data_IF_254297270961
#
_entry.id   IF_254297270961
#
_cell.length_a   1.000
_cell.length_b   1.000
_cell.length_c   1.000
_cell.angle_alpha   90.00
_cell.angle_beta   90.00
_cell.angle_gamma   90.00
#
_symmetry.space_group_name_H-M   'P 1'
#
loop_
_entity.id
_entity.type
_entity.pdbx_description
1 polymer ?
#
# COMPACT_ATOMS: atom_id res chain seq x y z
N UNK A 1 -7.32 -12.40 -3.77
CA UNK A 1 -5.62 -12.09 -3.83
C UNK A 1 -5.62 -11.52 -5.66
N UNK A 2 -4.80 -10.43 -5.90
CA UNK A 2 -4.42 -10.14 -7.66
C UNK A 2 -4.65 -11.16 -8.33
N UNK A 3 -4.95 -11.12 -9.38
CA UNK A 3 -4.22 -12.02 -10.53
C UNK A 3 -2.66 -12.49 -10.61
N UNK A 4 -2.47 -10.92 -10.81
CA UNK A 4 -1.29 -10.91 -11.13
C UNK A 4 0.38 -10.67 -10.29
N UNK A 5 -0.32 -11.05 -8.81
CA UNK A 5 0.60 -10.94 -7.79
C UNK A 5 0.09 -12.03 -6.89
N UNK A 6 0.32 -13.29 -7.40
CA UNK A 6 0.04 -14.54 -6.46
C UNK A 6 0.66 -14.97 -5.80
N UNK A 7 0.56 -15.09 -3.92
CA UNK A 7 1.29 -15.85 -3.48
C UNK A 7 2.74 -16.22 -3.67
N UNK A 8 3.49 -16.73 -3.51
CA UNK A 8 5.06 -17.16 -3.56
C UNK A 8 4.42 -18.57 -3.09
N UNK A 9 4.98 -19.59 -4.35
CA UNK A 9 4.81 -21.25 -3.56
C UNK A 9 5.75 -21.52 -2.28
N UNK A 10 5.65 -22.34 -1.60
CA UNK A 10 6.70 -22.70 -0.42
C UNK A 10 6.71 -23.90 0.00
N UNK A 11 7.61 -24.30 0.24
CA UNK A 11 8.32 -25.86 0.55
C UNK A 11 7.91 -26.27 1.93
N UNK A 12 7.60 -24.92 2.89
CA UNK A 12 7.30 -25.25 4.42
C UNK A 12 6.29 -24.16 4.54
N UNK A 13 5.58 -25.10 5.68
CA UNK A 13 5.04 -24.12 6.59
C UNK A 13 5.14 -23.82 8.06
N UNK A 14 5.32 -22.78 9.07
CA UNK A 14 5.16 -22.66 10.50
C UNK A 14 4.36 -21.60 10.86
N UNK A 15 3.67 -22.06 12.03
CA UNK A 15 2.67 -21.14 12.92
C UNK A 15 3.45 -20.25 13.93
N UNK A 16 3.75 -19.29 14.25
CA UNK A 16 4.13 -18.24 15.58
C UNK A 16 2.85 -18.02 16.00
N UNK A 17 2.49 -18.38 17.50
CA UNK A 17 1.82 -18.01 18.42
C UNK A 17 2.69 -17.54 19.23
N UNK A 18 1.55 -16.57 20.12
CA UNK A 18 1.83 -16.27 22.08
C UNK A 18 2.91 -15.63 22.07
N UNK A 19 4.47 -16.39 23.00
CA UNK A 19 5.29 -15.48 23.13
C UNK A 19 6.47 -15.24 21.61
N UNK A 20 6.09 -15.62 20.58
CA UNK A 20 7.33 -16.23 19.96
C UNK A 20 6.28 -14.91 18.60
N UNK A 21 5.76 -14.23 18.66
CA UNK A 21 5.27 -13.55 18.37
C UNK A 21 5.54 -11.76 18.57
N UNK A 22 6.53 -11.01 17.38
CA UNK A 22 7.35 -10.02 17.84
C UNK A 22 5.94 -8.93 18.60
N UNK A 23 6.65 -8.25 19.28
CA UNK A 23 6.62 -7.00 19.60
C UNK A 23 5.44 -6.12 18.99
N UNK A 24 4.52 -5.40 19.66
CA UNK A 24 3.82 -4.51 18.29
C UNK A 24 4.19 -3.21 17.34
N UNK A 25 5.61 -2.70 17.53
CA UNK A 25 6.30 -1.90 17.17
C UNK A 25 7.23 -2.80 16.40
N UNK A 26 7.58 -3.62 16.39
CA UNK A 26 8.94 -4.60 15.99
C UNK A 26 7.72 -5.84 14.77
N UNK A 27 8.48 -5.18 13.73
CA UNK A 27 8.83 -6.06 12.41
C UNK A 27 9.19 -7.38 12.50
N UNK A 28 7.84 -8.26 11.84
CA UNK A 28 8.60 -9.45 12.02
C UNK A 28 9.59 -10.03 10.81
N UNK A 29 9.00 -8.63 9.80
CA UNK A 29 9.87 -9.33 7.99
C UNK A 29 11.26 -9.17 8.10
N UNK A 30 11.86 -8.36 9.64
CA UNK A 30 13.37 -7.89 9.71
C UNK A 30 14.13 -8.93 10.49
N UNK A 31 13.28 -10.01 10.44
CA UNK A 31 14.16 -11.16 11.07
C UNK A 31 15.08 -11.76 9.60
N UNK A 32 16.20 -12.35 10.32
CA UNK A 32 17.05 -13.11 9.95
C UNK A 32 17.80 -14.81 9.76
N UNK A 33 16.87 -15.23 10.91
CA UNK A 33 16.92 -16.51 10.78
C UNK A 33 15.68 -17.29 10.96
N UNK A 34 15.14 -17.03 9.69
CA UNK A 34 14.04 -17.47 8.86
C UNK A 34 14.38 -18.80 8.05
N UNK A 35 13.50 -19.79 7.68
CA UNK A 35 13.85 -20.72 6.86
C UNK A 35 13.73 -20.24 5.44
N UNK A 36 14.37 -21.02 4.20
CA UNK A 36 14.14 -20.48 2.83
C UNK A 36 13.16 -21.18 2.81
N UNK A 37 12.15 -20.42 1.45
CA UNK A 37 11.05 -20.90 0.83
C UNK A 37 9.77 -20.67 1.79
N UNK A 38 9.74 -20.26 3.21
CA UNK A 38 8.65 -20.72 4.09
C UNK A 38 7.74 -19.71 3.75
N UNK A 39 6.40 -20.49 4.44
CA UNK A 39 5.51 -19.02 4.93
C UNK A 39 5.28 -19.63 6.90
N UNK A 40 5.30 -18.33 7.06
CA UNK A 40 5.33 -17.63 8.59
C UNK A 40 4.04 -17.51 8.88
N UNK A 41 2.81 -17.94 8.91
CA UNK A 41 1.38 -17.71 9.36
C UNK A 41 1.46 -16.89 10.74
N UNK A 42 1.73 -15.74 11.16
CA UNK A 42 1.93 -14.94 12.66
C UNK A 42 0.60 -14.79 13.04
N UNK A 43 0.63 -15.31 13.91
CA UNK A 43 -0.53 -15.02 15.08
C UNK A 43 -1.50 -13.24 15.08
N UNK A 44 -2.56 -12.85 14.61
CA UNK A 44 -2.96 -11.36 14.42
C UNK A 44 -2.00 -10.51 13.64
N UNK A 45 -0.85 -10.90 12.68
CA UNK A 45 0.15 -10.22 12.27
C UNK A 45 -0.36 -9.88 10.65
N UNK A 46 -0.20 -11.85 10.39
CA UNK A 46 -0.49 -11.81 9.36
C UNK A 46 0.33 -13.12 8.82
N UNK A 47 0.59 -13.26 6.91
CA UNK A 47 1.53 -14.37 6.56
C UNK A 47 2.70 -13.62 5.73
N UNK A 48 3.95 -14.12 6.08
CA UNK A 48 5.37 -13.89 5.60
C UNK A 48 5.91 -15.13 5.10
N UNK A 49 6.47 -14.66 3.91
CA UNK A 49 6.86 -15.46 2.43
C UNK A 49 8.61 -15.20 2.55
N UNK A 50 9.33 -16.27 2.84
CA UNK A 50 10.51 -15.77 2.44
C UNK A 50 11.13 -16.53 1.19
N UNK A 51 12.16 -15.88 0.58
CA UNK A 51 13.21 -16.49 -0.16
C UNK A 51 13.85 -17.40 -0.36
N UNK A 52 14.82 -17.60 -1.48
CA UNK A 52 15.47 -18.59 -1.34
C UNK A 52 16.94 -18.21 -0.15
N UNK A 53 17.25 -17.03 0.45
CA UNK A 53 18.34 -17.02 1.16
C UNK A 53 17.73 -16.69 2.60
N UNK A 54 15.69 -17.14 2.78
CA UNK A 54 15.43 -16.96 4.15
C UNK A 54 14.88 -15.60 4.43
N UNK A 55 15.22 -14.45 2.77
CA UNK A 55 14.64 -13.21 3.60
C UNK A 55 12.81 -13.08 3.27
N UNK A 56 12.66 -12.61 4.30
CA UNK A 56 10.82 -12.12 3.44
C UNK A 56 10.98 -11.05 2.43
N UNK A 57 9.83 -11.79 1.66
CA UNK A 57 10.25 -10.62 0.41
C UNK A 57 8.45 -10.94 -0.01
N UNK A 58 7.65 -11.24 0.63
CA UNK A 58 6.06 -11.08 0.83
C UNK A 58 5.51 -11.03 2.19
N UNK A 59 4.04 -10.56 1.92
CA UNK A 59 3.77 -10.06 3.24
C UNK A 59 2.16 -10.15 3.01
N UNK A 60 1.29 -10.94 3.21
CA UNK A 60 -0.30 -10.37 3.05
C UNK A 60 -0.79 -10.44 4.55
N UNK A 61 -1.62 -9.20 4.88
CA UNK A 61 -1.85 -8.50 6.01
C UNK A 61 -3.14 -7.82 5.87
N UNK A 62 -3.26 -6.98 7.03
CA UNK A 62 -4.68 -5.57 6.88
C UNK A 62 -3.30 -4.56 7.38
N UNK A 63 -4.31 -3.41 7.02
CA UNK A 63 -3.87 -2.20 7.71
C UNK A 63 -4.26 -2.41 9.44
N UNK A 64 -3.46 -1.39 10.05
CA UNK A 64 -3.69 -1.67 11.43
C UNK A 64 -4.60 -0.66 11.66
N UNK A 65 -4.88 0.17 12.96
CA UNK A 65 -6.07 0.65 13.81
C UNK A 65 -5.64 1.84 14.93
N UNK A 66 -6.20 2.36 15.37
CA UNK A 66 -5.73 3.55 16.07
C UNK A 66 -5.12 2.78 17.35
N UNK A 67 -3.94 3.18 17.91
CA UNK A 67 -3.08 3.05 18.61
C UNK A 67 -2.15 1.66 18.34
N UNK A 68 -2.78 0.63 17.66
CA UNK A 68 -2.40 -0.79 16.84
C UNK A 68 -2.25 -0.76 15.25
N UNK A 69 -1.28 0.41 15.25
CA UNK A 69 -0.98 0.25 13.15
C UNK A 69 0.43 -0.54 13.41
N UNK A 70 -0.08 -0.62 11.87
CA UNK A 70 0.88 -2.37 11.48
C UNK A 70 2.34 -2.19 11.59
N UNK A 71 3.05 -3.19 11.74
CA UNK A 71 4.31 -2.07 12.16
C UNK A 71 5.46 -2.78 10.55
N UNK A 72 4.17 -4.10 10.09
CA UNK A 72 5.40 -4.63 8.55
C UNK A 72 4.88 -2.88 7.53
N UNK A 73 3.95 -2.38 7.48
CA UNK A 73 3.45 -1.46 7.19
C UNK A 73 3.75 -0.03 7.43
N UNK A 74 4.40 -0.21 8.85
CA UNK A 74 5.51 1.15 9.50
C UNK A 74 6.30 1.23 8.86
N UNK A 75 6.69 0.05 8.77
CA UNK A 75 8.42 -0.18 8.43
C UNK A 75 8.83 -0.28 7.30
N UNK A 76 8.61 -0.43 6.20
CA UNK A 76 8.50 -1.32 4.81
C UNK A 76 9.95 -1.99 5.08
N UNK A 77 9.97 -3.12 4.46
CA UNK A 77 11.46 -3.78 4.22
C UNK A 77 11.76 -3.93 2.83
N UNK A 78 12.75 -3.87 2.17
CA UNK A 78 13.30 -3.86 0.65
C UNK A 78 13.19 -4.92 -0.01
N UNK A 79 12.88 -4.61 -1.11
CA UNK A 79 12.27 -5.99 -2.12
C UNK A 79 11.35 -6.83 -1.66
N UNK A 80 10.45 -6.26 -0.68
CA UNK A 80 9.19 -6.50 -0.46
C UNK A 80 7.97 -6.30 -1.23
N UNK A 81 7.12 -7.49 -1.45
CA UNK A 81 5.75 -7.25 -1.70
C UNK A 81 4.94 -7.19 -0.62
N UNK A 82 3.79 -6.30 -0.48
CA UNK A 82 2.90 -6.22 0.65
C UNK A 82 1.59 -6.56 -0.12
N UNK A 83 0.75 -7.38 -0.01
CA UNK A 83 -0.69 -7.60 -0.15
C UNK A 83 -1.72 -6.70 1.22
N UNK A 84 -1.87 -6.03 1.09
CA UNK A 84 -2.45 -5.54 2.00
C UNK A 84 -4.14 -5.68 1.83
N UNK A 85 -5.02 -6.48 2.72
CA UNK A 85 -6.62 -6.39 2.87
C UNK A 85 -7.18 -5.43 3.66
N UNK A 86 -7.71 -4.19 2.62
CA UNK A 86 -8.06 -3.02 3.56
C UNK A 86 -9.75 -3.56 4.07
N UNK A 87 -10.29 -3.06 4.55
CA UNK A 87 -11.59 -3.02 5.32
C UNK A 87 -13.01 -2.22 4.17
N UNK A 88 -13.15 -3.16 3.29
CA UNK A 88 -14.25 -2.50 2.32
C UNK A 88 -15.77 -2.40 2.39
N UNK A 89 -16.00 -1.85 2.21
CA UNK A 89 -18.17 -2.19 2.34
C UNK A 89 -18.57 -3.19 1.76
N UNK A 90 -18.28 -3.22 0.50
CA UNK A 90 -18.73 -4.09 -0.50
C UNK A 90 -17.58 -5.29 -1.27
N UNK A 91 -16.93 -6.03 -0.72
CA UNK A 91 -15.66 -6.71 -1.74
C UNK A 91 -16.58 -6.92 -3.13
N UNK A 92 -15.55 -6.84 -4.09
CA UNK A 92 -15.75 -7.16 -5.17
C UNK A 92 -15.66 -8.76 -5.02
N UNK A 93 -16.80 -9.43 -5.80
CA UNK A 93 -16.83 -11.16 -6.33
C UNK A 93 -16.08 -11.44 -7.23
N UNK A 94 -15.62 -10.68 -8.21
CA UNK A 94 -15.01 -10.90 -9.07
C UNK A 94 -13.18 -10.58 -9.72
N UNK A 95 -12.86 -9.58 -8.44
CA UNK A 95 -11.73 -9.01 -8.64
C UNK A 95 -11.33 -8.75 -7.47
N UNK A 96 -9.75 -8.45 -6.57
CA UNK A 96 -8.96 -8.77 -5.66
C UNK A 96 -9.18 -7.01 -5.65
N UNK A 97 -9.91 -6.76 -4.04
CA UNK A 97 -9.60 -5.71 -3.31
C UNK A 97 -8.57 -5.39 -2.61
N UNK A 98 -8.00 -5.56 -2.94
CA UNK A 98 -6.17 -5.89 -1.86
C UNK A 98 -5.40 -4.98 -2.73
N UNK A 99 -4.84 -4.19 -1.67
CA UNK A 99 -3.78 -3.17 -2.36
C UNK A 99 -2.75 -3.67 -1.77
N UNK A 100 -1.84 -4.12 -3.21
CA UNK A 100 -0.62 -4.16 -3.65
C UNK A 100 0.70 -2.79 -3.11
N UNK A 101 1.27 -3.46 -2.81
CA UNK A 101 2.75 -2.31 -2.80
C UNK A 101 3.86 -3.42 -2.63
N UNK A 102 4.91 -2.86 -3.50
CA UNK A 102 6.06 -3.28 -3.74
C UNK A 102 7.05 -2.13 -3.40
N UNK A 103 8.39 -2.18 -2.73
CA UNK A 103 9.41 -1.68 -2.38
C UNK A 103 10.52 -2.13 -3.18
N UNK A 104 11.49 -1.21 -3.26
CA UNK A 104 12.94 -1.37 -4.00
C UNK A 104 13.52 -1.79 -2.87
N UNK A 105 14.91 -1.73 -3.15
CA UNK A 105 16.26 -2.06 -2.27
C UNK A 105 16.48 -1.28 -1.31
N UNK A 106 16.08 -0.02 -0.92
CA UNK A 106 15.74 0.64 -0.14
C UNK A 106 14.86 1.02 0.80
N UNK A 107 13.63 0.00 0.40
CA UNK A 107 12.56 -0.16 1.39
C UNK A 107 11.66 1.37 0.54
N UNK A 108 11.32 1.48 -0.19
CA UNK A 108 11.03 2.58 -0.60
C UNK A 108 9.67 1.96 -1.55
N UNK A 109 8.31 2.76 -1.52
CA UNK A 109 6.45 1.95 -2.17
C UNK A 109 7.37 3.04 -3.63
N UNK A 110 7.38 1.80 -4.38
CA UNK A 110 7.78 2.38 -6.23
C UNK A 110 6.60 2.39 -6.77
N UNK A 111 6.00 1.38 -6.16
CA UNK A 111 4.66 0.41 -7.07
C UNK A 111 3.55 0.27 -5.70
N UNK A 112 1.89 0.55 -6.41
CA UNK A 112 0.58 0.56 -5.66
C UNK A 112 -0.17 -0.53 -6.87
N UNK A 113 -0.79 -1.17 -6.02
CA UNK A 113 -1.79 -1.88 -7.49
C UNK A 113 -3.50 -2.34 -6.51
N UNK A 114 -4.31 -2.15 -7.24
CA UNK A 114 -5.82 -2.71 -6.99
C UNK A 114 -6.13 -3.76 -8.16
N UNK A 115 -6.56 -4.06 -7.87
CA UNK A 115 -8.03 -4.55 -9.17
C UNK A 115 -9.09 -4.05 -9.28
N UNK A 116 -9.42 -3.95 -8.26
CA UNK A 116 -10.99 -3.57 -7.96
C UNK A 116 -11.09 -2.43 -6.67
N UNK A 117 -10.47 -1.23 -7.08
CA UNK A 117 -11.10 -0.03 -5.88
C UNK A 117 -12.14 -0.08 -5.22
N UNK A 118 -12.28 0.24 -3.60
CA UNK A 118 -14.20 0.07 -3.20
C UNK A 118 -13.81 0.80 -2.06
N UNK A 119 -15.07 1.65 -2.09
CA UNK A 119 -15.61 2.14 -0.81
C UNK A 119 -14.64 1.36 0.47
N UNK A 120 -14.38 1.93 1.35
CA UNK A 120 -14.35 1.14 2.95
C UNK A 120 -13.86 2.23 3.87
N UNK A 121 -13.41 2.01 5.04
CA UNK A 121 -12.93 2.71 5.92
C UNK A 121 -11.54 2.55 6.64
N UNK A 122 -10.73 2.99 6.71
CA UNK A 122 -9.36 2.75 7.56
C UNK A 122 -9.04 3.94 8.66
N UNK A 123 -8.56 3.43 9.69
CA UNK A 123 -7.92 4.45 10.63
C UNK A 123 -6.91 5.37 10.26
N UNK A 124 -7.52 6.74 10.70
CA UNK A 124 -6.21 8.01 9.89
C UNK A 124 -5.47 8.51 11.28
N UNK A 125 -4.02 9.21 11.33
CA UNK A 125 -2.75 9.79 11.82
C UNK A 125 -2.62 10.93 11.23
N UNK A 126 -2.75 12.11 11.91
CA UNK A 126 -2.76 12.78 11.46
C UNK A 126 -0.96 13.27 11.94
N UNK A 127 -0.60 12.47 13.07
CA UNK A 127 0.60 12.47 13.73
C UNK A 127 2.05 11.89 12.27
N UNK A 128 1.29 10.42 11.74
CA UNK A 128 2.02 9.56 10.73
C UNK A 128 1.71 10.18 9.27
N UNK A 129 1.09 10.56 9.27
CA UNK A 129 1.30 11.77 7.90
C UNK A 129 1.87 12.57 7.79
N UNK A 130 1.30 14.19 8.79
CA UNK A 130 2.72 14.75 8.85
C UNK A 130 4.04 14.25 9.39
N UNK A 131 4.75 13.73 9.65
CA UNK A 131 5.71 12.93 9.71
C UNK A 131 6.25 11.86 7.85
N UNK A 132 5.39 11.77 7.68
CA UNK A 132 5.97 11.48 6.52
C UNK A 132 6.02 12.58 5.46
N UNK A 133 5.06 13.73 5.28
CA UNK A 133 5.39 15.26 4.46
C UNK A 133 6.39 15.52 4.93
N UNK A 134 7.04 15.79 6.09
CA UNK A 134 8.08 16.47 6.91
C UNK A 134 9.00 16.15 5.88
N UNK A 135 9.78 14.72 5.12
CA UNK A 135 10.26 14.38 4.52
C UNK A 135 10.93 15.43 3.22
N UNK A 136 9.42 15.69 2.53
CA UNK A 136 10.00 16.51 1.62
C UNK A 136 9.74 18.20 1.66
N UNK A 137 9.24 18.66 3.37
CA UNK A 137 9.60 19.71 3.60
C UNK A 137 8.37 20.60 3.42
N UNK A 138 8.47 22.22 3.72
CA UNK A 138 6.97 22.71 3.78
C UNK A 138 5.87 22.67 2.93
N UNK A 139 6.48 22.33 1.54
CA UNK A 139 5.25 22.40 0.49
C UNK A 139 4.51 21.07 0.66
N UNK A 140 5.16 19.83 1.04
CA UNK A 140 4.58 18.47 0.84
C UNK A 140 3.72 17.93 2.47
N UNK A 141 2.98 17.01 1.88
CA UNK A 141 2.13 16.50 3.36
C UNK A 141 2.14 15.05 2.80
N UNK A 142 1.81 14.06 4.10
CA UNK A 142 2.11 12.97 4.08
C UNK A 142 0.61 12.50 3.21
N UNK A 143 0.66 12.66 1.56
CA UNK A 143 -0.54 12.06 0.67
C UNK A 143 -0.52 10.61 0.53
N UNK A 144 -1.76 10.16 0.83
CA UNK A 144 -2.28 8.48 0.17
C UNK A 144 -1.94 8.10 -0.81
N UNK A 145 -1.43 7.11 -0.99
CA UNK A 145 -1.19 6.05 -2.34
C UNK A 145 -2.77 5.83 -2.94
N UNK A 146 -3.39 4.80 -1.88
CA UNK A 146 -4.63 4.84 -1.46
C UNK A 146 -5.26 5.42 -0.69
N UNK A 147 -6.36 6.02 -1.07
CA UNK A 147 -7.11 7.26 -0.21
C UNK A 147 -7.87 6.57 0.94
N UNK A 148 -7.61 6.76 2.20
CA UNK A 148 -8.93 6.71 3.36
C UNK A 148 -9.98 5.61 2.88
N UNK A 149 -10.97 6.50 2.05
CA UNK A 149 -12.02 6.08 1.81
C UNK A 149 -12.22 5.02 0.59
N UNK A 150 -11.04 4.64 0.09
CA UNK A 150 -11.14 3.45 -0.38
C UNK A 150 -10.72 2.34 0.51
N UNK A 151 -10.49 2.44 1.88
CA UNK A 151 -9.93 1.62 2.76
C UNK A 151 -9.02 1.50 3.22
N UNK A 152 -7.69 2.86 2.49
CA UNK A 152 -6.09 3.01 2.31
C UNK A 152 -6.17 3.51 3.91
N UNK A 153 -5.02 2.51 4.67
CA UNK A 153 -4.40 3.09 6.08
C UNK A 153 -3.45 3.93 5.76
N UNK A 154 -3.19 4.45 7.18
CA UNK A 154 -2.17 5.35 7.25
C UNK A 154 -0.96 5.23 7.65
N UNK A 155 -0.32 3.93 7.31
CA UNK A 155 0.57 3.70 7.38
C UNK A 155 1.86 3.74 6.35
N UNK A 156 2.80 4.30 7.03
CA UNK A 156 4.07 4.39 5.90
C UNK A 156 3.82 3.95 4.71
N UNK A 157 3.84 2.86 4.27
CA UNK A 157 3.67 1.78 3.16
C UNK A 157 2.84 2.52 2.49
N UNK A 158 1.71 2.88 2.53
CA UNK A 158 -0.10 3.51 1.84
C UNK A 158 1.04 5.36 1.77
N UNK A 159 1.73 5.77 2.60
CA UNK A 159 2.30 7.33 2.29
C UNK A 159 3.28 8.03 1.67
N UNK A 160 3.16 8.66 0.97
CA UNK A 160 4.16 9.53 0.07
C UNK A 160 4.39 10.95 0.97
N UNK A 161 5.57 11.49 0.54
CA UNK A 161 5.67 13.16 0.84
C UNK A 161 5.11 13.43 -0.53
N UNK A 162 4.28 14.00 -0.80
CA UNK A 162 3.28 14.62 -1.77
C UNK A 162 3.19 16.35 -1.61
N UNK A 163 3.39 16.82 -2.62
CA UNK A 163 3.07 18.30 -3.20
C UNK A 163 1.57 18.74 -2.74
N UNK A 164 1.49 19.24 -2.15
CA UNK A 164 0.11 19.93 -2.02
C UNK A 164 -0.55 20.48 -2.45
N UNK A 165 0.16 21.08 -3.67
CA UNK A 165 -1.03 20.98 -5.51
C UNK A 165 -1.24 19.93 -5.81
N UNK A 166 -0.23 18.35 -5.29
CA UNK A 166 -0.73 17.04 -6.20
C UNK A 166 -1.45 16.98 -5.24
N UNK A 167 -1.58 16.37 -4.23
CA UNK A 167 -2.48 15.88 -2.82
C UNK A 167 -3.07 16.94 -2.65
N UNK A 168 -3.39 17.93 -2.79
CA UNK A 168 -4.89 18.13 -3.00
C UNK A 168 -5.33 19.95 -3.71
N UNK A 169 -4.00 19.86 -4.78
CA UNK A 169 -4.61 21.32 -5.22
C UNK A 169 -6.01 21.15 -6.57
N UNK A 170 -6.04 22.37 -6.78
CA UNK A 170 -7.37 22.72 -7.82
C UNK A 170 -6.68 22.63 -9.15
N UNK A 171 -7.62 22.41 -10.00
CA UNK A 171 -7.26 21.56 -11.57
C UNK A 171 -6.86 19.96 -11.39
N UNK A 172 -5.96 19.75 -12.40
CA UNK A 172 -5.64 18.19 -12.76
C UNK A 172 -4.65 17.77 -11.38
N UNK A 173 -4.94 17.29 -10.18
CA UNK A 173 -4.30 17.03 -9.19
C UNK A 173 -4.66 15.65 -8.60
N UNK A 174 -3.99 14.72 -7.69
CA UNK A 174 -4.42 13.29 -7.72
C UNK A 174 -5.30 13.33 -6.63
N UNK A 175 -5.65 13.99 -5.47
CA UNK A 175 -6.75 14.14 -5.05
C UNK A 175 -8.10 14.44 -5.53
N UNK A 176 -8.21 15.15 -6.70
CA UNK A 176 -9.47 15.38 -7.90
C UNK A 176 -9.27 14.11 -8.46
N UNK A 177 -8.46 13.11 -9.19
CA UNK A 177 -8.34 12.16 -9.85
C UNK A 177 -9.39 10.85 -8.97
N UNK A 178 -8.76 10.98 -7.85
CA UNK A 178 -9.44 10.16 -6.22
C UNK A 178 -10.62 10.38 -5.66
N UNK A 179 -11.31 11.94 -6.24
CA UNK A 179 -12.40 12.43 -6.27
C UNK A 179 -13.68 11.75 -7.17
N UNK A 180 -13.10 11.65 -8.57
CA UNK A 180 -13.56 11.43 -9.34
C UNK A 180 -13.81 9.88 -9.65
N UNK A 181 -12.99 9.19 -8.64
CA UNK A 181 -13.68 7.52 -9.05
C UNK A 181 -14.16 7.17 -7.59
N UNK A 182 -14.24 8.17 -6.09
CA UNK A 182 -15.37 8.09 -5.43
C UNK A 182 -16.64 8.87 -5.88
N UNK A 183 -16.82 9.48 -6.57
CA UNK A 183 -18.01 9.88 -7.55
C UNK A 183 -18.48 8.57 -8.21
N UNK A 184 -17.66 7.94 -9.09
CA UNK A 184 -18.24 6.90 -9.68
C UNK A 184 -18.80 5.40 -9.05
N UNK A 185 -17.81 5.19 -7.69
CA UNK A 185 -18.36 4.70 -6.91
C UNK A 185 -19.48 4.86 -5.81
N UNK A 186 -19.71 5.57 -5.84
CA UNK A 186 -20.99 6.29 -5.33
C UNK A 186 -22.09 6.16 -5.85
N UNK A 187 -22.19 6.01 -6.67
CA UNK A 187 -23.44 5.37 -8.08
C UNK A 187 -24.43 4.41 -7.77
N UNK A 188 -25.26 4.36 -8.60
CA UNK A 188 -26.36 2.76 -7.81
C UNK A 188 -25.37 1.74 -8.05
N UNK A 189 -24.95 2.12 -9.48
CA UNK A 189 -24.31 0.97 -10.10
C UNK A 189 -23.01 0.97 -10.48
N UNK A 190 -21.79 1.04 -8.94
CA UNK A 190 -20.39 1.36 -9.26
C UNK A 190 -19.86 0.27 -9.71
N UNK A 191 -19.10 1.14 -10.83
CA UNK A 191 -18.11 0.27 -11.83
C UNK A 191 -16.69 -0.39 -11.37
N UNK A 192 -16.50 -1.17 -11.93
CA UNK A 192 -14.91 -1.58 -11.59
C UNK A 192 -13.96 -0.76 -11.49
N UNK A 193 -13.11 -0.29 -10.97
CA UNK A 193 -12.00 0.68 -10.97
C UNK A 193 -10.83 -0.43 -10.83
N UNK A 194 -9.85 -0.76 -11.54
CA UNK A 194 -8.68 -1.02 -11.75
C UNK A 194 -7.65 0.12 -11.04
N UNK A 195 -6.70 0.34 -10.51
CA UNK A 195 -5.97 1.39 -10.20
C UNK A 195 -4.40 0.64 -10.32
N UNK A 196 -3.17 1.49 -10.65
CA UNK A 196 -2.13 1.25 -10.45
C UNK A 196 -1.20 2.50 -10.77
N UNK A 197 -0.48 2.52 -9.84
CA UNK A 197 0.54 3.30 -9.48
C UNK A 197 2.14 3.80 -9.45
N UNK A 198 2.76 4.12 -10.57
CA UNK A 198 3.94 3.74 -10.55
C UNK A 198 4.32 4.91 -9.63
N UNK A 199 5.78 5.28 -8.91
CA UNK A 199 6.41 6.42 -8.35
C UNK A 199 8.26 6.57 -8.62
N UNK A 200 8.38 7.56 -9.42
CA UNK A 200 9.49 7.92 -9.51
C UNK A 200 10.62 8.47 -8.56
N UNK A 201 11.61 8.31 -8.10
CA UNK A 201 12.82 8.51 -7.46
C UNK A 201 13.85 9.03 -8.25
N UNK A 202 14.64 9.44 -7.36
CA UNK A 202 15.65 10.12 -8.08
C UNK A 202 16.96 9.93 -6.83
N UNK A 203 18.05 9.26 -7.35
CA UNK A 203 19.07 9.00 -6.28
C UNK A 203 18.83 7.76 -5.47
N UNK A 204 18.74 8.95 -3.94
CA UNK A 204 18.89 8.31 -2.54
C UNK A 204 17.38 8.69 -2.20
N UNK A 205 16.76 9.94 -2.55
CA UNK A 205 15.84 10.51 -2.06
C UNK A 205 14.51 9.49 -1.88
N UNK A 206 14.10 9.61 -0.82
CA UNK A 206 12.75 9.32 0.18
C UNK A 206 11.79 10.16 -0.85
N UNK A 207 11.59 11.25 -1.33
CA UNK A 207 10.55 12.12 -2.13
C UNK A 207 10.43 11.66 -3.41
N UNK A 208 9.15 10.75 -3.89
CA UNK A 208 9.15 10.61 -5.23
C UNK A 208 9.13 12.14 -5.51
N UNK A 209 9.54 11.94 -6.95
CA UNK A 209 9.36 13.62 -7.96
C UNK A 209 8.50 13.41 -8.84
N UNK A 210 7.70 12.10 -8.88
CA UNK A 210 6.65 11.74 -9.90
C UNK A 210 6.16 10.75 -9.34
N UNK A 211 4.51 10.72 -9.79
CA UNK A 211 3.42 9.67 -10.14
C UNK A 211 2.78 9.32 -10.80
N UNK A 212 2.90 8.59 -11.69
CA UNK A 212 2.49 7.88 -12.90
C UNK A 212 0.94 7.22 -12.48
N UNK A 213 -0.20 7.55 -12.88
CA UNK A 213 -1.24 6.86 -12.57
C UNK A 213 -1.69 6.03 -13.60
N UNK A 214 -1.93 4.55 -13.52
CA UNK A 214 -2.68 3.92 -14.50
C UNK A 214 -4.22 3.43 -14.07
N UNK A 215 -5.16 3.31 -15.22
CA UNK A 215 -6.29 2.93 -14.54
C UNK A 215 -7.51 3.14 -15.64
N UNK A 216 -8.61 1.88 -15.08
CA UNK A 216 -9.62 1.21 -15.91
C UNK A 216 -10.65 1.39 -15.46
N UNK A 217 -11.63 1.90 -16.08
CA UNK A 217 -13.19 1.33 -15.38
C UNK A 217 -13.69 0.42 -16.11
N UNK A 218 -14.53 -0.87 -15.94
CA UNK A 218 -14.96 -1.39 -16.44
C UNK A 218 -14.76 -2.76 -17.26
N UNK A 219 -13.04 -2.31 -16.99
CA UNK A 219 -11.90 -3.48 -18.04
C UNK A 219 -12.33 -2.46 -19.89
N UNK A 220 -12.43 -0.97 -19.65
CA UNK A 220 -12.33 -0.46 -20.61
C UNK A 220 -10.58 -0.18 -21.36
N UNK A 221 -10.79 1.02 -22.22
CA UNK A 221 -9.80 1.74 -22.38
C UNK A 221 -8.43 2.05 -20.80
N UNK A 222 -7.37 1.85 -20.47
CA UNK A 222 -6.16 2.32 -20.35
C UNK A 222 -6.40 3.79 -20.56
N UNK A 223 -6.80 4.52 -18.74
CA UNK A 223 -6.34 5.85 -18.91
C UNK A 223 -4.64 6.38 -17.99
N UNK A 224 -4.11 7.17 -18.24
CA UNK A 224 -2.84 7.57 -17.65
C UNK A 224 -3.21 9.01 -17.11
N UNK A 225 -2.18 8.82 -16.36
CA UNK A 225 -2.10 10.57 -15.34
C UNK A 225 -1.15 10.52 -14.58
N UNK A 226 -0.11 11.60 -15.07
CA UNK A 226 1.35 11.76 -14.67
C UNK A 226 0.57 12.73 -13.23
N UNK A 227 1.53 12.94 -12.70
CA UNK A 227 1.47 14.01 -11.54
C UNK A 227 2.95 14.33 -11.33
N UNK A 228 3.61 15.58 -11.81
CA UNK A 228 4.96 15.79 -11.54
C UNK A 228 4.97 16.32 -9.73
N UNK A 229 5.63 15.79 -8.89
CA UNK A 229 5.93 16.21 -7.37
C UNK A 229 7.00 16.95 -7.09
N UNK A 230 7.55 18.18 -8.51
CA UNK A 230 8.47 18.72 -7.79
C UNK A 230 8.40 20.25 -8.01
N UNK A 231 8.75 20.95 -7.28
CA UNK A 231 8.50 22.56 -7.75
C UNK A 231 9.13 23.17 -8.87
#
# INVERSE_FOLDING_TARGET
MPSDTPRPQVDREFTVTGKDIPGPKTSFASRSDLEPNAVYRVEGRGDFYTDTDGKVNFIETTYGSNGKLNAELQNPQPNTTYAVHPSVHTPSADASNAHIFKTDGEGRVTFAHTESLQPGDAYRSGSVTGRVGNLGGEAYEGGHTFGNFFGGGTEVTNLDPMLRAVNRGSGESFGNLERSWRTLLDSPNPPNIEVAVEKIFEGDSKVPTKFIVDYRIDGGRPMTKIFENVR
#
